data_IF_473131271225
#
_entry.id   IF_473131271225
#
_cell.length_a   1.000
_cell.length_b   1.000
_cell.length_c   1.000
_cell.angle_alpha   90.00
_cell.angle_beta   90.00
_cell.angle_gamma   90.00
#
_symmetry.space_group_name_H-M   'P 1'
#
loop_
_entity.id
_entity.type
_entity.pdbx_description
1 polymer ?
#
# COMPACT_ATOMS: atom_id res chain seq x y z
N UNK A 1 -19.67 -0.38 -31.62
CA UNK A 1 -18.64 -0.11 -31.06
C UNK A 1 -17.48 -1.57 -31.71
N UNK A 2 -16.68 -0.51 -32.29
CA UNK A 2 -15.56 -1.16 -33.54
C UNK A 2 -14.22 -1.63 -32.09
N UNK A 3 -12.92 -1.93 -32.66
CA UNK A 3 -12.40 -2.67 -32.00
C UNK A 3 -11.69 -1.19 -31.91
N UNK A 4 -11.36 0.04 -32.46
CA UNK A 4 -11.00 0.94 -32.31
C UNK A 4 -11.09 1.89 -31.70
N UNK A 5 -12.84 2.19 -31.29
CA UNK A 5 -13.38 2.55 -30.21
C UNK A 5 -13.07 1.83 -29.11
N UNK A 6 -12.95 0.50 -28.75
CA UNK A 6 -12.51 -0.26 -27.52
C UNK A 6 -11.07 0.49 -27.03
N UNK A 7 -9.43 0.14 -27.86
CA UNK A 7 -8.52 1.08 -27.60
C UNK A 7 -8.81 2.39 -27.27
N UNK A 8 -9.27 3.27 -28.19
CA UNK A 8 -9.53 4.46 -27.51
C UNK A 8 -9.76 4.61 -26.19
N UNK A 9 -10.99 4.14 -25.42
CA UNK A 9 -11.28 3.82 -24.01
C UNK A 9 -10.40 3.23 -23.31
N UNK A 10 -9.95 2.33 -23.86
CA UNK A 10 -8.80 1.88 -22.83
C UNK A 10 -7.85 3.09 -22.70
N UNK A 11 -6.97 3.82 -23.66
CA UNK A 11 -6.08 4.26 -23.66
C UNK A 11 -6.58 5.83 -22.44
N UNK A 12 -7.89 6.14 -22.67
CA UNK A 12 -8.26 7.17 -22.13
C UNK A 12 -8.47 6.97 -20.30
N UNK A 13 -8.91 5.53 -20.57
CA UNK A 13 -8.56 5.28 -18.77
C UNK A 13 -7.64 4.91 -18.04
N UNK A 14 -6.66 4.84 -19.08
CA UNK A 14 -4.77 4.72 -18.52
C UNK A 14 -4.45 5.95 -18.17
N UNK A 15 -4.51 6.91 -18.75
CA UNK A 15 -3.93 8.36 -18.80
C UNK A 15 -4.50 9.06 -17.68
N UNK A 16 -5.85 8.80 -17.32
CA UNK A 16 -6.75 9.51 -16.49
C UNK A 16 -6.34 8.33 -15.02
N UNK A 17 -5.68 7.55 -15.16
CA UNK A 17 -5.30 6.84 -13.85
C UNK A 17 -4.02 6.88 -13.76
N UNK A 18 -3.26 7.40 -14.63
CA UNK A 18 -1.86 7.71 -15.24
C UNK A 18 -1.72 8.96 -14.25
N UNK A 19 -2.62 10.18 -14.67
CA UNK A 19 -2.39 11.28 -13.97
C UNK A 19 -3.19 11.99 -12.99
N UNK A 20 -3.75 10.59 -12.14
CA UNK A 20 -4.18 10.90 -10.97
C UNK A 20 -3.12 10.83 -9.82
N UNK A 21 -2.67 11.88 -8.56
CA UNK A 21 -2.63 12.27 -8.10
C UNK A 21 -2.28 10.90 -6.63
N UNK A 22 -2.69 10.14 -6.37
CA UNK A 22 -3.69 9.05 -5.46
C UNK A 22 -2.94 7.71 -6.27
N UNK A 23 -2.66 7.63 -7.48
CA UNK A 23 -2.35 6.67 -8.14
C UNK A 23 -0.85 6.59 -8.47
N UNK A 24 0.12 7.22 -7.58
CA UNK A 24 1.26 7.55 -7.86
C UNK A 24 2.26 5.80 -7.92
N UNK A 25 1.94 5.40 -6.57
CA UNK A 25 2.39 3.85 -6.60
C UNK A 25 2.04 2.97 -7.34
N UNK A 26 0.59 2.91 -8.04
CA UNK A 26 0.06 2.33 -8.86
C UNK A 26 0.65 2.28 -9.89
N UNK A 27 1.26 3.81 -10.98
CA UNK A 27 2.12 3.85 -11.66
C UNK A 27 3.23 2.88 -11.78
N UNK A 28 3.54 2.99 -10.81
CA UNK A 28 5.35 1.76 -10.43
C UNK A 28 5.10 0.41 -10.41
N UNK A 29 3.92 -0.04 -10.21
CA UNK A 29 3.66 -1.41 -9.81
C UNK A 29 3.35 -2.22 -11.06
N UNK A 30 1.96 -1.05 -11.77
CA UNK A 30 1.53 -1.93 -12.91
C UNK A 30 2.24 -2.76 -13.84
N UNK A 31 1.72 -3.69 -13.66
CA UNK A 31 2.21 -5.34 -14.72
C UNK A 31 1.07 -5.09 -16.26
N UNK A 32 1.70 -5.56 -17.44
CA UNK A 32 0.74 -4.60 -18.48
C UNK A 32 -0.34 -6.32 -18.50
N UNK A 33 -0.30 -7.14 -18.14
CA UNK A 33 -0.98 -8.29 -18.12
C UNK A 33 -1.78 -8.68 -16.61
N UNK A 34 -3.04 -8.91 -16.75
CA UNK A 34 -3.80 -9.28 -15.34
C UNK A 34 -2.46 -10.01 -14.25
N UNK A 35 -2.50 -9.40 -13.00
CA UNK A 35 -1.56 -9.83 -12.30
C UNK A 35 -1.75 -11.18 -11.80
N UNK A 36 -0.71 -11.80 -12.07
CA UNK A 36 -0.53 -13.49 -11.59
C UNK A 36 -1.67 -13.67 -10.82
N UNK A 37 -1.94 -13.45 -9.10
CA UNK A 37 -2.41 -13.45 -8.45
C UNK A 37 -4.07 -13.13 -8.60
N UNK A 38 -4.50 -12.36 -9.39
CA UNK A 38 -5.71 -12.70 -9.84
C UNK A 38 -6.25 -13.77 -11.09
N UNK A 39 -5.23 -14.26 -11.75
CA UNK A 39 -5.54 -15.29 -12.59
C UNK A 39 -5.69 -16.78 -11.88
N UNK A 40 -4.87 -16.99 -10.82
CA UNK A 40 -4.82 -18.39 -9.82
C UNK A 40 -5.70 -18.07 -8.87
N UNK A 41 -7.00 -19.01 -9.40
CA UNK A 41 -7.64 -18.91 -8.36
C UNK A 41 -7.61 -19.18 -7.02
N UNK A 42 -7.66 -18.34 -5.57
CA UNK A 42 -6.89 -19.14 -4.40
C UNK A 42 -7.29 -17.79 -3.73
N UNK A 43 -7.74 -18.32 -2.45
CA UNK A 43 -8.03 -17.43 -1.35
C UNK A 43 -6.84 -17.48 -0.28
N UNK A 44 -5.28 -17.19 -0.87
CA UNK A 44 -4.55 -17.32 0.15
C UNK A 44 -4.66 -15.80 0.85
N UNK A 45 -4.50 -15.63 1.30
CA UNK A 45 -4.35 -14.94 2.39
C UNK A 45 -3.23 -13.56 2.68
N UNK A 46 -2.27 -14.12 2.05
CA UNK A 46 -0.83 -13.57 1.62
C UNK A 46 -1.32 -12.68 0.06
N UNK A 47 -2.23 -13.51 -0.41
CA UNK A 47 -2.27 -12.68 -1.91
C UNK A 47 -2.88 -11.64 -2.07
N UNK A 48 -4.01 -11.50 -1.12
CA UNK A 48 -5.49 -10.89 -0.40
C UNK A 48 -4.63 -9.90 0.46
N UNK A 49 -3.51 -9.95 1.29
CA UNK A 49 -2.92 -9.01 1.73
C UNK A 49 -2.13 -7.72 0.70
N UNK A 50 -1.70 -8.79 -0.07
CA UNK A 50 -0.34 -7.70 -1.39
C UNK A 50 -1.22 -7.03 -2.56
N UNK A 51 -2.53 -7.38 -2.83
CA UNK A 51 -3.47 -7.09 -3.27
C UNK A 51 -3.89 -5.99 -2.80
N UNK A 52 -4.39 -5.52 -1.46
CA UNK A 52 -5.38 -4.79 -0.54
C UNK A 52 -3.93 -3.62 -0.80
N UNK A 53 -2.60 -4.00 -0.68
CA UNK A 53 -1.25 -3.20 -0.54
C UNK A 53 -1.08 -2.57 -2.10
N UNK A 54 -1.67 -3.31 -3.01
CA UNK A 54 -1.43 -2.67 -4.18
C UNK A 54 -2.39 -1.58 -4.75
N UNK A 55 -3.63 -2.14 -4.27
CA UNK A 55 -4.92 -1.35 -4.28
C UNK A 55 -4.31 0.00 -3.64
N UNK A 56 -3.34 0.49 -2.82
CA UNK A 56 -3.62 1.52 -1.87
C UNK A 56 -4.19 1.74 -0.82
N UNK A 57 -4.64 0.50 -0.65
CA UNK A 57 -6.19 0.72 0.44
C UNK A 57 -5.62 0.74 1.92
N UNK A 58 -4.53 0.51 2.01
CA UNK A 58 -3.35 0.04 3.45
C UNK A 58 -2.75 1.39 3.66
N UNK A 59 -2.50 2.07 2.61
CA UNK A 59 -1.82 3.32 2.83
C UNK A 59 -2.98 4.69 3.39
N UNK A 60 -2.72 5.31 4.30
CA UNK A 60 -3.81 6.40 4.79
C UNK A 60 -3.52 7.71 3.70
N UNK A 61 -3.27 7.63 2.81
CA UNK A 61 -3.10 8.58 1.71
C UNK A 61 -3.93 8.63 0.64
N UNK A 62 -4.58 7.09 0.88
CA UNK A 62 -5.20 7.15 -0.05
C UNK A 62 -7.06 7.45 0.16
N UNK A 63 -7.09 7.82 1.77
CA UNK A 63 -8.51 7.91 2.25
C UNK A 63 -8.34 9.75 2.31
N UNK A 64 -8.85 10.01 0.76
CA UNK A 64 -9.14 11.81 0.93
C UNK A 64 -10.16 11.99 1.71
N UNK A 65 -11.11 11.55 2.10
CA UNK A 65 -12.49 11.85 2.48
C UNK A 65 -12.18 12.13 3.99
N UNK A 66 -10.93 11.40 4.98
CA UNK A 66 -10.35 11.69 6.43
C UNK A 66 -10.29 12.58 6.27
N UNK A 67 -9.82 13.17 7.43
CA UNK A 67 -9.19 14.82 8.15
C UNK A 67 -7.70 14.72 7.52
N UNK A 68 -7.18 15.43 7.65
CA UNK A 68 -5.35 14.92 7.58
C UNK A 68 -4.77 14.39 8.41
N UNK A 69 -5.03 14.97 9.86
CA UNK A 69 -4.66 13.92 11.35
C UNK A 69 -4.96 12.81 11.18
N UNK A 70 -6.15 12.51 10.80
CA UNK A 70 -6.39 10.52 10.70
C UNK A 70 -5.51 10.05 9.45
N UNK A 71 -4.81 11.26 8.37
CA UNK A 71 -3.95 10.53 7.59
C UNK A 71 -2.31 10.07 8.03
N UNK A 72 -2.33 10.87 8.75
CA UNK A 72 -0.91 10.81 9.40
C UNK A 72 -0.13 8.99 9.78
N UNK A 73 0.86 8.76 9.78
CA UNK A 73 1.78 7.89 9.59
C UNK A 73 1.39 6.48 10.70
N UNK A 74 0.46 5.71 10.96
CA UNK A 74 0.54 5.17 12.38
C UNK A 74 1.85 4.43 12.74
N UNK A 75 2.87 4.53 12.53
CA UNK A 75 4.06 3.78 12.94
C UNK A 75 4.89 5.14 13.70
N UNK A 76 4.38 6.29 12.97
CA UNK A 76 5.63 7.74 13.53
C UNK A 76 4.63 9.15 13.89
N UNK A 77 3.33 8.81 13.26
CA UNK A 77 2.26 10.32 14.01
C UNK A 77 2.84 11.43 13.23
N UNK A 78 3.51 11.85 12.70
CA UNK A 78 4.10 13.12 12.30
C UNK A 78 3.92 13.29 10.69
N UNK A 79 3.83 12.28 9.71
CA UNK A 79 3.68 12.89 8.32
C UNK A 79 2.99 11.99 8.13
N UNK A 80 2.14 12.38 6.41
CA UNK A 80 1.33 11.61 5.88
C UNK A 80 1.61 10.14 5.75
N UNK A 81 0.54 9.11 6.04
CA UNK A 81 1.36 7.61 5.31
C UNK A 81 1.34 7.58 4.33
N UNK A 82 1.94 7.63 3.34
CA UNK A 82 2.86 7.17 2.40
C UNK A 82 4.02 6.04 1.91
N UNK A 83 3.96 5.70 0.82
CA UNK A 83 4.97 4.17 0.95
C UNK A 83 6.44 4.56 0.74
N UNK A 84 6.79 6.25 0.32
CA UNK A 84 7.71 6.34 0.13
C UNK A 84 8.25 7.15 1.64
N UNK A 85 7.33 7.74 2.28
CA UNK A 85 7.71 7.71 3.69
C UNK A 85 8.00 6.90 4.69
N UNK A 86 6.87 5.37 4.32
CA UNK A 86 7.26 4.39 4.88
C UNK A 86 8.19 3.51 4.91
N UNK A 87 8.74 3.66 3.90
CA UNK A 87 9.99 2.96 3.78
C UNK A 87 10.87 3.49 3.56
N UNK A 88 11.02 4.73 3.45
CA UNK A 88 12.62 5.54 4.15
C UNK A 88 12.97 5.94 5.44
N UNK A 89 11.72 6.25 5.86
CA UNK A 89 11.36 7.06 7.18
C UNK A 89 11.02 5.96 8.03
N UNK A 90 9.87 5.12 8.49
CA UNK A 90 9.69 4.14 9.52
C UNK A 90 9.19 3.31 9.03
N UNK A 91 10.17 2.34 8.27
CA UNK A 91 10.21 0.44 8.06
C UNK A 91 11.60 -0.09 8.21
N UNK A 92 12.41 1.12 8.67
CA UNK A 92 13.98 0.49 8.81
C UNK A 92 13.65 0.25 10.90
N UNK A 93 13.46 -1.47 10.71
CA UNK A 93 13.22 -1.85 11.87
C UNK A 93 14.05 -3.25 11.87
N UNK A 94 15.48 -3.26 10.89
CA UNK A 94 16.46 -3.77 11.63
C UNK A 94 18.00 -3.19 10.40
N UNK A 95 18.90 -3.22 10.73
CA UNK A 95 19.98 -2.54 10.21
C UNK A 95 20.41 -3.29 9.16
N UNK A 96 20.16 -4.14 8.84
CA UNK A 96 20.52 -5.83 8.26
C UNK A 96 19.04 -5.98 7.10
N UNK A 97 17.93 -5.43 7.27
CA UNK A 97 17.25 -6.10 6.49
C UNK A 97 17.27 -5.14 5.06
N UNK A 98 17.56 -6.28 3.79
CA UNK A 98 17.58 -5.30 2.65
C UNK A 98 16.64 -4.71 1.97
N UNK A 99 17.39 -3.77 2.08
CA UNK A 99 15.80 -2.15 1.61
C UNK A 99 15.53 -3.07 0.10
N UNK A 100 14.13 -2.79 0.47
CA UNK A 100 13.49 -4.10 -0.74
C UNK A 100 12.18 -2.59 -0.83
N UNK A 101 12.41 -2.20 -2.14
CA UNK A 101 11.87 -1.62 -3.27
C UNK A 101 9.76 -1.97 -2.99
N UNK A 102 9.26 -0.73 -3.14
CA UNK A 102 8.15 -0.65 -4.19
C UNK A 102 7.61 -2.23 -4.51
N UNK A 103 8.32 -2.52 -5.28
CA UNK A 103 8.14 -3.04 -6.57
C UNK A 103 8.46 -4.82 -5.98
N UNK A 104 9.42 -4.97 -5.04
CA UNK A 104 9.75 -6.33 -4.76
C UNK A 104 9.07 -6.66 -3.49
N UNK A 105 8.08 -5.96 -2.85
CA UNK A 105 7.42 -5.66 -1.71
C UNK A 105 6.13 -6.27 -2.27
N UNK A 106 5.66 -5.91 -3.61
CA UNK A 106 4.69 -5.83 -4.01
C UNK A 106 4.64 -6.80 -5.36
N UNK A 107 5.79 -7.49 -5.46
CA UNK A 107 5.82 -8.61 -6.63
C UNK A 107 4.45 -9.57 -6.56
N UNK A 108 5.09 -9.97 -7.70
CA UNK A 108 3.38 -10.78 -7.71
C UNK A 108 3.75 -12.35 -7.28
N UNK A 109 4.94 -12.90 -7.26
CA UNK A 109 5.21 -13.93 -6.31
C UNK A 109 5.48 -13.67 -4.93
N UNK A 110 4.22 -12.89 -3.89
CA UNK A 110 4.44 -12.45 -3.24
C UNK A 110 5.51 -12.43 -1.85
N UNK A 111 6.72 -12.31 -2.31
CA UNK A 111 8.06 -12.44 -1.93
C UNK A 111 7.94 -10.94 -0.70
N UNK A 112 7.36 -10.02 -0.40
CA UNK A 112 7.47 -9.06 0.37
C UNK A 112 6.12 -9.52 1.46
N UNK A 113 5.44 -10.69 1.68
CA UNK A 113 3.92 -11.00 2.80
C UNK A 113 4.80 -10.85 4.06
N UNK A 114 6.27 -11.13 4.55
CA UNK A 114 6.38 -11.21 5.77
C UNK A 114 7.06 -9.47 6.04
N UNK A 115 7.48 -9.05 4.88
CA UNK A 115 7.76 -7.22 5.31
C UNK A 115 6.57 -6.72 5.66
N UNK A 116 5.08 -7.05 5.18
CA UNK A 116 4.01 -6.54 4.96
C UNK A 116 3.23 -7.04 6.27
N UNK A 117 3.78 -8.02 6.80
CA UNK A 117 2.99 -8.51 8.20
C UNK A 117 3.97 -8.16 9.02
N UNK A 118 5.40 -8.13 9.22
CA UNK A 118 6.57 -6.72 9.95
C UNK A 118 5.53 -5.51 10.04
N UNK A 119 5.20 -4.50 9.01
CA UNK A 119 4.40 -3.38 8.95
C UNK A 119 3.40 -3.26 10.06
N UNK A 120 2.33 -4.40 9.30
CA UNK A 120 1.19 -4.45 10.21
C UNK A 120 1.38 -4.76 11.77
N UNK A 121 2.39 -5.40 12.03
CA UNK A 121 2.38 -5.88 13.38
C UNK A 121 3.13 -4.57 14.18
N UNK A 122 3.82 -3.88 14.03
CA UNK A 122 4.50 -2.48 14.58
C UNK A 122 2.90 -1.53 14.32
N UNK A 123 2.18 -1.14 13.21
CA UNK A 123 0.91 -0.31 13.49
C UNK A 123 0.16 -0.67 14.43
N UNK A 124 0.21 -2.28 14.57
CA UNK A 124 -0.87 -2.73 15.46
C UNK A 124 -0.26 -2.16 17.19
N UNK A 125 1.34 -2.56 17.34
CA UNK A 125 2.23 -2.53 18.32
C UNK A 125 1.37 -0.86 18.82
N UNK A 126 2.19 0.18 17.88
CA UNK A 126 1.57 1.59 18.33
C UNK A 126 0.34 1.77 18.37
N UNK A 127 -0.59 1.39 17.92
CA UNK A 127 -1.99 1.57 18.64
C UNK A 127 -2.33 1.05 19.85
N UNK A 128 -1.77 0.10 20.23
CA UNK A 128 -1.87 -0.31 21.65
C UNK A 128 -0.99 0.47 22.55
N UNK A 129 -0.34 1.09 22.20
CA UNK A 129 0.92 1.49 22.97
C UNK A 129 0.27 3.39 23.35
N UNK A 130 -0.72 3.55 22.57
CA UNK A 130 -1.29 5.14 22.13
C UNK A 130 -2.89 4.62 23.13
N UNK A 131 -2.70 3.18 23.13
CA UNK A 131 -4.47 3.20 23.76
C UNK A 131 -4.24 2.68 25.12
N UNK A 132 -2.86 2.61 25.60
CA UNK A 132 -2.30 2.45 27.34
C UNK A 132 -2.08 3.59 27.92
N UNK A 133 -1.85 4.58 27.01
CA UNK A 133 -0.87 5.93 27.86
C UNK A 133 -2.48 6.82 28.13
N UNK A 134 -3.79 6.65 27.62
CA UNK A 134 -5.30 7.08 28.05
C UNK A 134 -5.52 6.10 29.45
N UNK A 135 -4.90 5.30 29.94
CA UNK A 135 -5.34 4.89 31.59
C UNK A 135 -4.33 5.34 32.43
N UNK A 136 -4.61 6.43 32.41
CA UNK A 136 -4.47 7.16 34.20
C UNK A 136 -5.02 7.99 34.74
N UNK A 137 -5.70 7.33 35.50
CA UNK A 137 -6.21 7.77 36.85
C UNK A 137 -7.11 9.08 36.69
N UNK A 138 -8.55 9.05 37.08
CA UNK A 138 -9.25 9.27 37.81
C UNK A 138 -10.10 7.96 38.88
#
# INVERSE_FOLDING_TARGET
MTRRDKDIQKQEREDKMRSSKYNESYVRIKTEAVPKYLREGGKDKRMIRIARFRMGNEMRRGRYWEDEERRVCRVCGAEEETWDHVLKRCAKWKEDEKEMSLEDILDEGGGGDEWIRGLIGIREKMSIEEGGEKGTCI
#
